data_IF_371721392036
#
_entry.id   IF_371721392036
#
_cell.length_a   1.000
_cell.length_b   1.000
_cell.length_c   1.000
_cell.angle_alpha   90.00
_cell.angle_beta   90.00
_cell.angle_gamma   90.00
#
_symmetry.space_group_name_H-M   'P 1'
#
loop_
_entity.id
_entity.type
_entity.pdbx_description
1 polymer ?
#
# COMPACT_ATOMS: atom_id res chain seq x y z
N UNK A 1 2.92 -28.83 13.43
CA UNK A 1 2.07 -27.19 12.70
C UNK A 1 3.29 -26.60 13.46
N UNK A 2 3.65 -25.36 12.55
CA UNK A 2 4.32 -24.24 12.88
C UNK A 2 3.20 -23.12 13.02
N UNK A 3 3.72 -22.40 14.36
CA UNK A 3 2.06 -21.50 14.47
C UNK A 3 2.56 -20.35 13.42
N UNK A 4 0.94 -20.10 12.70
CA UNK A 4 1.02 -19.22 11.34
C UNK A 4 1.28 -17.45 12.14
N UNK A 5 1.76 -17.48 13.33
CA UNK A 5 1.89 -15.80 13.95
C UNK A 5 3.69 -16.12 15.24
N UNK A 6 4.30 -15.29 14.70
CA UNK A 6 5.28 -15.15 15.60
C UNK A 6 5.29 -13.36 15.88
N UNK A 7 5.82 -13.17 17.71
CA UNK A 7 5.94 -11.89 17.99
C UNK A 7 7.59 -11.18 17.86
N UNK A 8 7.94 -10.51 17.45
CA UNK A 8 9.24 -10.15 17.69
C UNK A 8 9.20 -8.62 18.48
N UNK A 9 10.19 -8.39 19.35
CA UNK A 9 10.70 -7.18 20.45
C UNK A 9 11.68 -6.33 19.24
N UNK A 10 11.55 -5.21 19.34
CA UNK A 10 12.18 -4.21 18.62
C UNK A 10 12.56 -2.88 19.14
N UNK A 11 13.08 -2.14 18.74
CA UNK A 11 13.31 -0.12 19.03
C UNK A 11 12.85 0.68 17.68
N UNK A 12 12.34 1.53 17.73
CA UNK A 12 12.22 2.66 17.45
C UNK A 12 13.46 3.29 15.92
N UNK A 13 14.84 2.48 16.34
CA UNK A 13 15.94 3.05 15.42
C UNK A 13 16.00 1.54 14.57
N UNK A 14 15.01 0.54 14.63
CA UNK A 14 15.17 -0.90 13.54
C UNK A 14 14.87 -0.07 12.38
N UNK A 15 15.47 -0.88 11.19
CA UNK A 15 15.07 -1.15 10.06
C UNK A 15 13.54 -1.99 9.99
N UNK A 16 13.16 -2.33 8.59
CA UNK A 16 12.19 -3.43 8.69
C UNK A 16 13.51 -4.68 7.78
N UNK A 17 14.39 -4.49 7.82
CA UNK A 17 15.20 -5.26 6.97
C UNK A 17 15.46 -6.32 8.38
N UNK A 18 15.81 -5.02 9.17
CA UNK A 18 16.69 -6.01 10.73
C UNK A 18 15.31 -6.54 11.47
N UNK A 19 13.75 -6.19 11.55
CA UNK A 19 12.80 -6.88 11.80
C UNK A 19 12.38 -7.93 10.90
N UNK A 20 12.73 -8.36 9.76
CA UNK A 20 13.01 -9.99 8.95
C UNK A 20 13.58 -10.32 9.37
N UNK A 21 15.17 -10.32 9.88
CA UNK A 21 16.04 -10.86 9.92
C UNK A 21 15.90 -11.24 11.40
N UNK A 22 15.38 -11.03 12.54
CA UNK A 22 14.69 -11.17 13.78
C UNK A 22 13.76 -12.16 13.76
N UNK A 23 12.76 -12.18 12.81
CA UNK A 23 11.67 -12.98 13.05
C UNK A 23 12.55 -14.27 12.04
N UNK A 24 13.14 -14.36 10.96
CA UNK A 24 13.67 -15.34 10.83
C UNK A 24 14.66 -16.07 11.48
N UNK A 25 15.00 -15.49 12.52
CA UNK A 25 15.81 -16.41 13.49
C UNK A 25 14.89 -16.78 14.58
N UNK A 26 13.64 -16.11 14.62
CA UNK A 26 12.94 -16.51 15.94
C UNK A 26 11.99 -17.39 15.15
N UNK A 27 11.36 -17.45 13.86
CA UNK A 27 10.24 -18.48 13.04
C UNK A 27 11.10 -19.58 12.21
N UNK A 28 12.00 -19.62 11.83
CA UNK A 28 12.74 -19.92 10.53
C UNK A 28 11.99 -19.91 9.22
N UNK A 29 11.19 -18.63 9.40
CA UNK A 29 10.51 -17.98 7.92
C UNK A 29 11.27 -17.28 7.34
N UNK A 30 11.59 -17.56 6.12
CA UNK A 30 12.59 -16.83 4.91
C UNK A 30 11.57 -15.23 5.09
N UNK A 31 12.20 -14.49 4.87
CA UNK A 31 11.77 -12.91 4.43
C UNK A 31 11.07 -12.57 3.70
N UNK A 32 10.70 -13.63 2.59
CA UNK A 32 9.74 -13.30 1.50
C UNK A 32 8.54 -13.75 2.31
N UNK A 33 8.73 -15.03 2.94
CA UNK A 33 7.28 -15.58 4.18
C UNK A 33 6.75 -14.43 5.01
N UNK A 34 7.29 -13.37 5.72
CA UNK A 34 7.03 -12.86 6.54
C UNK A 34 5.80 -11.71 6.01
N UNK A 35 5.31 -11.12 6.93
CA UNK A 35 4.38 -9.66 6.51
C UNK A 35 4.18 -9.87 8.57
N UNK A 36 4.84 -8.59 8.59
CA UNK A 36 4.93 -7.35 9.66
C UNK A 36 3.89 -7.17 9.79
N UNK A 37 2.81 -6.56 10.78
CA UNK A 37 1.84 -5.77 11.47
C UNK A 37 2.11 -5.35 12.75
N UNK A 38 1.89 -3.79 13.22
CA UNK A 38 2.02 -3.20 14.37
C UNK A 38 -0.02 -2.91 14.64
N UNK A 39 -0.20 -3.94 15.18
CA UNK A 39 -1.29 -4.05 15.70
C UNK A 39 -2.25 -4.90 14.82
N UNK A 40 -3.49 -3.87 14.16
CA UNK A 40 -3.97 -4.46 13.04
C UNK A 40 -3.44 -3.97 11.56
N UNK A 41 -2.34 -2.83 12.08
CA UNK A 41 -1.64 -2.16 10.38
C UNK A 41 -0.83 -3.30 9.81
N UNK A 42 -0.97 -3.48 8.34
CA UNK A 42 0.50 -3.98 7.74
C UNK A 42 1.56 -2.91 8.12
N UNK A 43 3.02 -3.29 8.16
CA UNK A 43 4.29 -2.69 7.79
C UNK A 43 4.35 -3.11 6.14
N UNK A 44 3.84 -2.62 5.41
CA UNK A 44 3.61 -2.97 3.79
C UNK A 44 4.94 -2.47 3.19
N UNK A 45 5.80 -3.22 2.82
CA UNK A 45 6.97 -2.24 1.79
C UNK A 45 6.87 -1.79 0.59
N UNK A 46 5.86 -2.27 -0.08
CA UNK A 46 5.51 -1.40 -1.44
C UNK A 46 4.56 -0.15 -0.96
N UNK A 47 3.82 0.23 0.33
CA UNK A 47 3.72 1.40 0.63
C UNK A 47 4.78 2.32 0.73
N UNK A 48 5.68 1.88 1.71
CA UNK A 48 6.85 2.47 2.03
C UNK A 48 7.54 3.15 0.55
N UNK A 49 7.67 2.28 0.07
CA UNK A 49 8.15 3.00 -1.11
C UNK A 49 7.43 4.06 -2.03
N UNK A 50 6.10 3.84 -1.97
CA UNK A 50 5.46 5.02 -2.32
C UNK A 50 5.18 6.30 -1.79
N UNK A 51 5.40 6.17 -0.59
CA UNK A 51 5.69 7.35 0.23
C UNK A 51 6.82 8.19 0.41
N UNK A 52 7.99 7.41 0.19
CA UNK A 52 9.10 7.84 0.21
C UNK A 52 9.75 8.23 1.64
N UNK A 53 9.04 7.38 2.49
CA UNK A 53 9.55 6.85 3.91
C UNK A 53 10.43 6.13 4.18
N UNK A 54 11.76 6.71 5.19
CA UNK A 54 12.60 5.79 5.91
C UNK A 54 12.11 4.14 6.09
N UNK A 55 12.88 3.10 6.19
CA UNK A 55 12.66 1.63 6.28
C UNK A 55 12.77 1.51 8.05
N UNK A 56 12.72 2.69 8.81
CA UNK A 56 13.25 3.41 10.51
C UNK A 56 11.68 2.70 10.55
N UNK A 57 11.68 1.74 11.42
CA UNK A 57 10.63 1.67 12.46
C UNK A 57 10.13 3.01 13.04
N UNK A 58 10.40 3.67 13.24
CA UNK A 58 10.16 5.08 14.42
C UNK A 58 8.99 6.18 13.26
N UNK A 59 9.40 5.96 12.03
CA UNK A 59 8.95 6.57 10.66
C UNK A 59 7.79 5.92 10.24
N UNK A 60 7.72 4.50 10.60
CA UNK A 60 6.58 3.74 9.97
C UNK A 60 5.05 3.67 10.75
N UNK A 61 5.76 4.21 12.20
CA UNK A 61 4.42 3.76 13.28
C UNK A 61 3.79 5.25 13.42
N UNK A 62 2.54 4.94 13.96
CA UNK A 62 1.49 6.10 13.80
C UNK A 62 1.64 6.45 15.12
N UNK A 63 2.49 5.96 16.25
CA UNK A 63 2.45 6.47 17.67
C UNK A 63 4.10 6.82 17.60
N UNK A 64 4.48 7.18 18.79
CA UNK A 64 5.87 7.57 19.05
C UNK A 64 6.45 6.56 19.86
N UNK A 65 7.66 6.49 19.60
CA UNK A 65 8.35 4.94 19.63
C UNK A 65 9.85 4.99 20.73
N UNK A 66 9.79 6.45 20.98
CA UNK A 66 12.16 6.62 20.75
C UNK A 66 11.68 6.00 22.31
N UNK A 67 12.96 5.27 22.09
CA UNK A 67 13.03 4.54 23.57
C UNK A 67 12.33 3.41 23.89
N UNK A 68 11.36 3.19 23.72
CA UNK A 68 10.23 2.12 23.99
C UNK A 68 10.50 0.73 23.05
N UNK A 69 9.72 -0.02 23.78
CA UNK A 69 9.86 -1.25 23.36
C UNK A 69 8.99 -1.71 22.53
N UNK A 70 8.82 -1.91 21.33
CA UNK A 70 7.62 -2.33 20.34
C UNK A 70 7.75 -4.13 20.21
N UNK A 71 6.19 -4.08 20.27
CA UNK A 71 5.54 -5.38 19.49
C UNK A 71 5.77 -5.57 18.21
N UNK A 72 6.23 -6.48 17.68
CA UNK A 72 5.23 -6.26 15.92
C UNK A 72 5.43 -7.67 15.57
N UNK A 73 4.23 -8.08 15.21
CA UNK A 73 3.48 -9.29 14.90
C UNK A 73 4.15 -10.01 13.53
N UNK A 74 4.32 -11.15 13.42
CA UNK A 74 4.99 -11.71 12.34
C UNK A 74 3.81 -12.29 11.57
N UNK A 75 3.03 -12.21 10.43
CA UNK A 75 2.15 -13.83 10.53
C UNK A 75 2.99 -14.15 9.05
N UNK A 76 2.74 -15.61 8.89
CA UNK A 76 3.12 -16.24 7.85
C UNK A 76 2.46 -16.07 6.67
N UNK A 77 2.78 -15.69 5.37
CA UNK A 77 2.01 -15.95 4.05
C UNK A 77 1.59 -16.84 3.63
N UNK A 78 0.53 -17.52 2.91
CA UNK A 78 -0.04 -18.99 2.52
C UNK A 78 1.42 -18.82 1.25
N UNK A 79 1.09 -20.33 0.73
CA UNK A 79 1.54 -21.22 -0.54
C UNK A 79 1.20 -20.05 -1.75
N UNK A 80 0.03 -19.90 -1.50
CA UNK A 80 -0.56 -19.37 -2.79
C UNK A 80 -0.28 -17.83 -2.98
N UNK A 81 -0.35 -17.16 -1.66
CA UNK A 81 0.31 -16.17 -2.05
C UNK A 81 1.69 -15.63 -2.07
N UNK A 82 2.48 -16.58 -1.30
CA UNK A 82 4.01 -17.01 -2.13
C UNK A 82 4.17 -17.71 -3.26
N UNK A 83 3.80 -18.21 -4.26
CA UNK A 83 3.83 -18.30 -5.57
C UNK A 83 3.54 -17.09 -6.63
N UNK A 84 2.48 -16.83 -5.79
CA UNK A 84 1.83 -15.63 -6.64
C UNK A 84 2.61 -14.00 -7.23
N UNK A 85 3.29 -13.61 -5.42
CA UNK A 85 4.33 -12.54 -5.69
C UNK A 85 5.59 -13.33 -6.36
N UNK A 86 6.47 -14.06 -6.21
CA UNK A 86 7.43 -14.90 -7.24
C UNK A 86 6.88 -15.20 -8.60
N UNK A 87 5.51 -15.53 -9.15
CA UNK A 87 5.12 -15.61 -10.71
C UNK A 87 5.11 -13.70 -11.18
N UNK A 88 4.26 -12.62 -10.29
CA UNK A 88 4.07 -11.66 -10.39
C UNK A 88 5.30 -11.15 -10.39
N UNK A 89 6.46 -11.32 -9.49
CA UNK A 89 8.10 -10.49 -9.77
C UNK A 89 8.32 -10.92 -11.14
N UNK A 90 8.46 -11.76 -11.96
CA UNK A 90 9.01 -12.86 -12.85
C UNK A 90 8.10 -12.52 -13.93
N UNK A 91 6.42 -12.04 -14.07
CA UNK A 91 5.71 -11.63 -15.43
C UNK A 91 6.30 -10.70 -15.85
N UNK A 92 6.66 -9.82 -14.75
CA UNK A 92 6.76 -8.31 -15.03
C UNK A 92 7.59 -8.01 -16.09
N UNK A 93 8.71 -9.09 -15.81
CA UNK A 93 10.01 -8.66 -17.30
C UNK A 93 9.39 -9.11 -18.51
N UNK A 94 8.36 -9.14 -18.70
CA UNK A 94 7.52 -9.97 -20.04
C UNK A 94 6.38 -9.45 -20.44
N UNK A 95 5.63 -8.61 -19.56
CA UNK A 95 4.67 -7.70 -19.95
C UNK A 95 3.39 -8.04 -18.86
N UNK A 96 2.12 -7.89 -19.76
CA UNK A 96 0.35 -7.87 -19.20
C UNK A 96 0.27 -8.91 -17.81
N UNK A 97 0.34 -9.00 -16.79
CA UNK A 97 -0.20 -9.40 -16.09
C UNK A 97 -1.65 -9.99 -15.75
N UNK A 98 -2.31 -9.37 -16.12
CA UNK A 98 -4.00 -9.01 -16.61
C UNK A 98 -4.44 -10.88 -15.40
N UNK A 99 -4.04 -11.80 -17.05
CA UNK A 99 -4.07 -13.41 -16.98
C UNK A 99 -3.90 -14.15 -15.31
N UNK A 100 -2.64 -13.34 -14.87
CA UNK A 100 -2.16 -13.75 -13.18
C UNK A 100 -3.01 -13.64 -12.67
N UNK A 101 -3.50 -12.17 -12.60
CA UNK A 101 -4.59 -11.68 -11.75
C UNK A 101 -5.76 -12.13 -11.82
N UNK A 102 -6.08 -12.27 -12.63
CA UNK A 102 -7.63 -12.81 -12.71
C UNK A 102 -8.04 -14.50 -12.27
N UNK A 103 -6.56 -15.14 -12.88
CA UNK A 103 -6.73 -16.77 -12.27
C UNK A 103 -6.34 -16.85 -10.86
N UNK A 104 -5.60 -16.05 -10.57
CA UNK A 104 -5.23 -16.09 -9.34
C UNK A 104 -6.61 -16.45 -7.91
N UNK A 105 -6.00 -17.53 -7.32
CA UNK A 105 -7.60 -17.71 -6.01
C UNK A 105 -8.06 -16.58 -5.26
N UNK A 106 -8.83 -16.74 -4.80
CA UNK A 106 -9.98 -15.75 -4.11
C UNK A 106 -8.99 -15.34 -2.58
N UNK A 107 -7.94 -15.92 -1.88
CA UNK A 107 -7.59 -15.66 -0.81
C UNK A 107 -6.44 -14.74 -1.56
N UNK A 108 -6.22 -14.73 -2.74
CA UNK A 108 -4.81 -13.72 -3.43
C UNK A 108 -5.60 -12.57 -3.65
N UNK A 109 -6.53 -12.47 -4.79
CA UNK A 109 -7.70 -11.34 -4.95
C UNK A 109 -7.84 -10.45 -4.19
N UNK A 110 -8.25 -11.23 -2.74
CA UNK A 110 -8.76 -10.57 -1.17
C UNK A 110 -7.51 -10.28 -0.43
N UNK A 111 -6.33 -10.51 -0.95
CA UNK A 111 -4.99 -10.62 -0.29
C UNK A 111 -4.86 -9.20 -0.38
N UNK A 112 -4.67 -8.02 0.57
CA UNK A 112 -4.70 -6.52 0.59
C UNK A 112 -2.82 -6.65 -0.29
N UNK A 113 -1.96 -6.96 0.53
CA UNK A 113 -0.58 -7.08 0.48
C UNK A 113 -0.48 -7.81 -1.14
N UNK A 114 -1.19 -8.73 -2.03
CA UNK A 114 -0.67 -9.16 -3.32
C UNK A 114 -2.00 -7.83 -4.25
N UNK A 115 -2.48 -7.48 -3.87
CA UNK A 115 -2.95 -6.48 -4.53
C UNK A 115 -2.75 -5.03 -4.67
N UNK A 116 -2.08 -4.77 -3.76
CA UNK A 116 -0.64 -3.87 -3.36
C UNK A 116 0.61 -3.79 -4.37
N UNK A 117 1.03 -4.91 -4.17
CA UNK A 117 2.06 -5.31 -5.29
C UNK A 117 1.48 -5.22 -6.86
N UNK A 118 0.58 -6.44 -6.95
CA UNK A 118 -0.17 -5.51 -8.28
C UNK A 118 -0.10 -4.06 -9.12
N UNK A 119 -0.79 -3.16 -8.38
CA UNK A 119 -0.38 -2.24 -8.32
C UNK A 119 0.96 -1.15 -8.20
N UNK A 120 1.94 -1.27 -7.48
CA UNK A 120 3.32 -1.14 -7.08
C UNK A 120 4.06 -1.58 -8.51
N UNK A 121 3.75 -2.61 -9.16
CA UNK A 121 5.08 -2.73 -9.76
C UNK A 121 4.02 -2.89 -11.72
N UNK A 122 3.01 -3.03 -12.27
CA UNK A 122 2.29 -2.77 -12.73
C UNK A 122 1.64 -1.17 -13.21
N UNK A 123 2.76 -0.57 -13.56
CA UNK A 123 2.34 1.00 -13.77
C UNK A 123 1.15 1.00 -15.02
N UNK A 124 0.96 0.31 -16.25
CA UNK A 124 -0.09 0.20 -17.39
C UNK A 124 -1.39 -0.15 -16.85
N UNK A 125 -1.79 -0.85 -15.74
CA UNK A 125 -2.94 -1.69 -15.80
C UNK A 125 -3.13 -1.83 -14.29
N UNK A 126 -3.38 -1.28 -13.28
CA UNK A 126 -3.82 -1.43 -12.05
C UNK A 126 -4.60 -2.58 -11.44
N UNK A 127 -4.87 -3.17 -12.45
CA UNK A 127 -6.34 -4.40 -12.38
C UNK A 127 -6.77 -5.05 -11.39
N UNK A 128 -7.47 -3.74 -10.89
CA UNK A 128 -7.89 -3.69 -9.34
C UNK A 128 -9.65 -4.49 -9.63
N UNK A 129 -10.14 -4.65 -11.33
CA UNK A 129 -11.09 -5.06 -11.38
C UNK A 129 -11.24 -6.51 -10.68
N UNK A 130 -10.55 -7.04 -10.94
CA UNK A 130 -9.75 -8.44 -10.62
C UNK A 130 -9.94 -8.57 -8.93
N UNK A 131 -9.98 -7.95 -8.15
CA UNK A 131 -9.78 -7.84 -6.63
C UNK A 131 -11.45 -8.40 -6.02
N UNK A 132 -11.52 -8.99 -5.64
CA UNK A 132 -12.98 -9.35 -4.48
C UNK A 132 -13.57 -8.07 -4.23
N UNK A 133 -15.17 -8.14 -4.21
CA UNK A 133 -15.81 -7.27 -3.91
C UNK A 133 -15.62 -6.57 -2.40
N UNK A 134 -15.01 -7.37 -1.54
CA UNK A 134 -14.76 -6.66 -0.16
C UNK A 134 -13.83 -5.70 -0.03
N UNK A 135 -12.86 -5.80 -1.02
CA UNK A 135 -11.31 -5.06 -1.04
C UNK A 135 -11.52 -4.16 -1.85
N UNK A 136 -12.22 -4.41 -2.48
CA UNK A 136 -12.90 -3.03 -3.47
C UNK A 136 -13.81 -1.93 -2.98
N UNK A 137 -14.27 -2.61 -2.25
CA UNK A 137 -14.89 -1.61 -1.37
C UNK A 137 -14.87 -1.33 0.08
N UNK A 138 -13.04 -1.56 0.08
CA UNK A 138 -12.28 -0.88 1.08
C UNK A 138 -11.78 0.21 0.70
N UNK A 139 -12.44 1.47 1.44
CA UNK A 139 -11.64 2.65 1.43
C UNK A 139 -10.15 3.07 1.43
N UNK A 140 -10.12 2.38 2.55
CA UNK A 140 -8.52 2.51 3.25
C UNK A 140 -7.54 1.82 1.51
N UNK A 141 -7.93 0.61 1.50
CA UNK A 141 -6.83 -0.50 0.29
C UNK A 141 -6.75 0.45 -0.70
N UNK A 142 -8.41 1.27 -1.16
CA UNK A 142 -8.19 2.05 -2.11
C UNK A 142 -7.47 3.08 -2.18
N UNK A 143 -7.49 4.12 -0.82
CA UNK A 143 -6.88 4.94 -0.43
C UNK A 143 -4.78 4.87 -0.45
N UNK A 144 -4.93 3.50 -0.09
CA UNK A 144 -3.24 3.02 -0.41
C UNK A 144 -2.69 2.71 -1.65
N UNK A 145 -3.68 2.25 -2.79
CA UNK A 145 -3.54 2.09 -4.63
C UNK A 145 -3.37 4.29 -4.55
N UNK A 146 -4.15 4.91 -4.42
CA UNK A 146 -4.01 5.86 -4.68
C UNK A 146 -2.69 6.62 -4.27
N UNK A 147 -2.04 6.65 -3.48
CA UNK A 147 -0.95 6.84 -3.05
C UNK A 147 0.64 5.99 -3.58
N UNK A 148 0.27 4.91 -3.97
CA UNK A 148 0.75 4.43 -5.53
C UNK A 148 0.94 5.06 -6.67
N UNK A 149 -0.23 4.85 -7.44
CA UNK A 149 -0.89 5.67 -8.49
C UNK A 149 -2.96 6.32 -8.75
N UNK A 150 -2.91 7.52 -9.28
CA UNK A 150 -3.81 8.21 -8.88
C UNK A 150 -4.92 7.31 -9.72
N UNK A 151 -4.41 6.92 -10.70
CA UNK A 151 -4.41 6.07 -12.14
C UNK A 151 -6.06 4.89 -11.57
N UNK A 152 -5.59 4.47 -10.38
CA UNK A 152 -6.29 3.20 -9.51
C UNK A 152 -7.44 3.63 -9.66
N UNK A 153 -8.11 5.42 -9.21
CA UNK A 153 -9.36 5.86 -9.40
C UNK A 153 -10.41 5.46 -10.65
N UNK A 154 -9.50 5.31 -11.62
CA UNK A 154 -10.45 4.75 -12.96
C UNK A 154 -10.87 3.54 -12.90
N UNK A 155 -10.56 2.39 -12.12
CA UNK A 155 -11.12 0.96 -12.22
C UNK A 155 -11.96 0.94 -10.86
N UNK A 156 -12.40 2.32 -10.03
CA UNK A 156 -13.11 2.38 -8.89
C UNK A 156 -14.50 2.65 -9.43
N UNK A 157 -15.44 2.13 -8.73
CA UNK A 157 -17.11 2.65 -8.88
C UNK A 157 -17.07 4.14 -8.68
N UNK A 158 -17.91 4.72 -9.33
CA UNK A 158 -18.33 6.28 -9.55
C UNK A 158 -18.73 6.85 -8.33
N UNK A 159 -19.22 5.82 -7.60
CA UNK A 159 -19.75 6.50 -6.30
C UNK A 159 -18.53 6.88 -5.46
N UNK A 160 -17.52 6.58 -5.56
CA UNK A 160 -16.03 6.98 -4.68
C UNK A 160 -15.49 8.44 -5.54
N UNK A 161 -15.47 8.17 -6.25
CA UNK A 161 -14.91 9.34 -7.27
C UNK A 161 -15.88 11.10 -7.08
N UNK A 162 -17.07 10.50 -6.50
CA UNK A 162 -17.83 11.32 -6.10
C UNK A 162 -18.27 11.54 -4.78
N UNK A 163 -17.70 11.06 -4.30
CA UNK A 163 -17.78 11.22 -2.49
C UNK A 163 -16.77 12.63 -2.39
N UNK A 164 -17.35 13.45 -1.76
CA UNK A 164 -16.12 14.42 -1.62
C UNK A 164 -15.28 14.42 -0.59
N UNK A 165 -15.63 13.78 0.39
CA UNK A 165 -14.90 13.28 1.59
C UNK A 165 -13.48 12.40 1.29
N UNK A 166 -14.12 11.00 0.84
CA UNK A 166 -12.96 10.37 0.16
C UNK A 166 -12.03 10.98 -0.69
N UNK A 167 -12.33 11.90 -1.56
CA UNK A 167 -11.70 12.90 -2.86
C UNK A 167 -10.54 13.48 -2.14
N UNK A 168 -11.35 14.43 -0.94
CA UNK A 168 -10.95 15.35 0.19
C UNK A 168 -9.12 14.13 0.03
N UNK A 169 -9.31 13.00 0.89
CA UNK A 169 -8.01 12.84 1.23
C UNK A 169 -7.21 12.03 0.35
N UNK A 170 -7.61 11.21 -1.03
CA UNK A 170 -7.37 10.71 -2.17
C UNK A 170 -6.20 11.95 -2.63
N UNK A 171 -6.73 13.15 -2.88
CA UNK A 171 -5.85 14.49 -2.95
C UNK A 171 -4.90 15.16 -2.22
N UNK A 172 -5.04 14.60 -0.75
CA UNK A 172 -4.13 14.65 -0.16
C UNK A 172 -2.62 13.91 -0.18
N UNK A 173 -3.27 12.94 -0.73
CA UNK A 173 -2.08 11.31 -0.71
C UNK A 173 -1.66 11.71 -2.30
N UNK A 174 -2.40 11.60 -3.51
CA UNK A 174 -2.05 12.31 -4.79
C UNK A 174 -2.91 13.48 -5.13
N UNK A 175 -2.09 14.46 -5.52
CA UNK A 175 -2.47 15.56 -6.06
C UNK A 175 -3.13 15.13 -7.59
N UNK A 176 -2.43 14.42 -8.15
CA UNK A 176 -3.20 13.74 -9.58
C UNK A 176 -4.70 13.00 -8.95
N UNK A 177 -5.17 13.38 -8.28
CA UNK A 177 -6.17 12.37 -7.97
C UNK A 177 -7.59 13.01 -8.03
N UNK A 178 -7.45 14.39 -8.47
CA UNK A 178 -8.35 15.62 -8.79
C UNK A 178 -8.96 15.25 -10.12
N UNK A 179 -7.97 14.81 -11.13
CA UNK A 179 -7.93 14.09 -12.30
C UNK A 179 -9.19 13.51 -12.72
N UNK A 180 -8.94 12.59 -11.76
CA UNK A 180 -10.39 11.28 -11.70
C UNK A 180 -11.32 11.70 -10.88
N UNK A 181 -11.84 13.12 -10.39
CA UNK A 181 -13.21 13.24 -10.01
C UNK A 181 -14.30 13.75 -10.74
N UNK A 182 -15.30 13.36 -10.15
CA UNK A 182 -16.37 13.49 -10.91
C UNK A 182 -16.30 14.90 -11.39
N UNK A 183 -17.64 15.26 -12.35
CA UNK A 183 -16.93 16.84 -12.43
C UNK A 183 -17.39 17.68 -12.15
N UNK A 184 -18.68 18.03 -10.96
CA UNK A 184 -18.77 18.27 -9.92
C UNK A 184 -17.56 18.58 -8.94
N UNK A 185 -16.87 18.22 -8.66
CA UNK A 185 -15.78 17.67 -7.73
C UNK A 185 -14.40 18.34 -7.98
N UNK A 186 -14.23 18.15 -9.66
CA UNK A 186 -13.59 18.97 -10.25
C UNK A 186 -13.29 20.34 -10.34
N UNK A 187 -14.55 21.27 -10.70
CA UNK A 187 -14.76 22.30 -10.54
C UNK A 187 -14.88 22.78 -9.03
N UNK A 188 -14.61 22.12 -7.97
CA UNK A 188 -14.29 22.30 -7.20
C UNK A 188 -13.64 23.11 -6.18
N UNK A 189 -13.44 25.15 -6.14
CA UNK A 189 -12.67 25.58 -5.68
C UNK A 189 -11.36 25.24 -3.99
N UNK A 190 -12.07 24.77 -3.40
CA UNK A 190 -11.06 24.01 -2.14
C UNK A 190 -10.47 22.54 -2.56
N UNK A 191 -11.07 22.24 -3.40
CA UNK A 191 -10.42 20.74 -3.89
C UNK A 191 -9.33 20.81 -4.57
N UNK A 192 -9.20 22.16 -5.67
CA UNK A 192 -8.65 22.78 -6.93
C UNK A 192 -7.57 22.96 -5.89
N UNK A 193 -7.77 23.73 -5.06
CA UNK A 193 -6.50 24.77 -3.66
C UNK A 193 -5.78 23.38 -3.15
N UNK A 194 -6.86 22.55 -2.85
CA UNK A 194 -6.10 20.96 -1.94
C UNK A 194 -4.74 20.72 -3.28
N UNK A 195 -5.35 20.28 -4.36
CA UNK A 195 -4.66 19.35 -4.92
C UNK A 195 -3.31 20.61 -5.46
N UNK A 196 -3.20 21.58 -5.37
CA UNK A 196 -2.28 23.19 -5.61
C UNK A 196 -1.31 22.72 -4.75
N UNK A 197 -1.57 22.70 -3.73
CA UNK A 197 -1.07 22.58 -2.14
C UNK A 197 -0.36 21.55 -1.85
N UNK A 198 -0.97 20.82 -2.41
CA UNK A 198 -0.07 19.36 -1.91
C UNK A 198 0.48 19.24 -3.02
N UNK A 199 0.82 19.41 -3.99
CA UNK A 199 1.79 19.56 -5.37
C UNK A 199 3.12 19.18 -4.63
N UNK A 200 4.23 18.32 -4.83
CA UNK A 200 5.02 18.58 -4.73
C UNK A 200 6.11 20.33 -5.26
N UNK A 201 5.46 20.56 -6.86
CA UNK A 201 6.44 21.51 -7.09
C UNK A 201 5.83 23.11 -6.40
N UNK A 202 4.67 22.63 -5.59
CA UNK A 202 4.40 23.93 -5.02
C UNK A 202 5.26 24.45 -3.74
N UNK A 203 5.70 23.50 -3.07
CA UNK A 203 6.52 23.64 -1.88
C UNK A 203 7.97 24.35 -2.51
N UNK A 204 8.55 23.74 -3.84
CA UNK A 204 9.75 24.55 -4.30
C UNK A 204 9.49 25.85 -4.55
N UNK A 205 8.49 26.64 -4.60
CA UNK A 205 8.59 27.81 -5.18
C UNK A 205 7.97 28.83 -3.77
N UNK A 206 7.85 28.45 -2.84
CA UNK A 206 7.47 29.04 -1.23
C UNK A 206 9.14 28.83 -0.79
N UNK A 207 10.12 28.47 -1.16
CA UNK A 207 11.62 28.83 -0.32
C UNK A 207 12.68 29.43 -0.44
N UNK A 208 11.99 29.67 -2.20
CA UNK A 208 12.96 30.90 -2.69
C UNK A 208 12.30 32.56 -2.51
N UNK A 209 11.69 32.93 -1.54
CA UNK A 209 12.01 34.45 -1.27
C UNK A 209 12.20 35.22 0.09
#
# INVERSE_FOLDING_TARGET
MEAPLCTVTAFGGWSLDQLKDAVEANSSWSVHKQRLFDGTRELCEVLLQAEGRSDKLSDLLDHPCDGDVINITAVSRSSAQMKFLEELSETLADGDVSDLVREAPAEVRGDRYCMLAVVAWNYNYPDLEFATEELRADKEFILQCVTIYARCLWCIGQHLVGDRSFMEEAIRRSPHALDYASDDLKNDEALVRLAISSSPSALSGAADR
#
